data_IF_825568512387
#
_entry.id   IF_825568512387
#
_cell.length_a   1.000
_cell.length_b   1.000
_cell.length_c   1.000
_cell.angle_alpha   90.00
_cell.angle_beta   90.00
_cell.angle_gamma   90.00
#
_symmetry.space_group_name_H-M   'P 1'
#
loop_
_entity.id
_entity.type
_entity.pdbx_description
1 polymer ?
#
# COMPACT_ATOMS: atom_id res chain seq x y z
N UNK A 1 -14.14 -3.53 -5.09
CA UNK A 1 -13.41 -4.57 -4.74
C UNK A 1 -13.02 -5.63 -4.92
N UNK A 2 -11.87 -5.56 -5.35
CA UNK A 2 -10.81 -6.85 -5.59
C UNK A 2 -10.64 -8.07 -4.10
N UNK A 3 -10.67 -9.14 -4.54
CA UNK A 3 -10.40 -10.12 -3.25
C UNK A 3 -8.65 -10.37 -3.59
N UNK A 4 -8.13 -9.20 -4.13
CA UNK A 4 -7.07 -9.89 -4.42
C UNK A 4 -6.02 -8.73 -3.65
N UNK A 5 -4.79 -9.36 -2.78
CA UNK A 5 -4.05 -8.53 -2.42
C UNK A 5 -2.91 -8.68 -2.94
N UNK A 6 -2.05 -7.61 -2.44
CA UNK A 6 -0.60 -7.40 -3.02
C UNK A 6 0.40 -7.77 -1.24
N UNK A 7 1.03 -8.56 -1.39
CA UNK A 7 2.04 -9.10 0.26
C UNK A 7 3.58 -9.47 -0.32
N UNK A 8 4.21 -8.92 -0.13
CA UNK A 8 5.79 -9.52 -0.11
C UNK A 8 6.23 -9.74 -1.78
N UNK A 9 5.71 -8.44 -2.65
CA UNK A 9 6.19 -8.34 -3.97
C UNK A 9 4.88 -9.88 -4.98
N UNK A 10 4.42 -10.14 -4.64
CA UNK A 10 3.07 -10.84 -5.35
C UNK A 10 1.77 -10.57 -5.23
N UNK A 11 1.03 -10.99 -5.93
CA UNK A 11 -0.51 -11.07 -6.07
C UNK A 11 -0.75 -11.98 -5.34
N UNK A 12 -1.74 -12.35 -4.26
CA UNK A 12 -2.29 -13.18 -3.42
C UNK A 12 -3.88 -13.18 -3.57
N UNK A 13 -4.43 -14.49 -3.20
CA UNK A 13 -5.73 -14.27 -2.68
C UNK A 13 -5.60 -14.13 -1.21
N UNK A 14 -7.17 -13.74 -1.03
CA UNK A 14 -7.45 -13.05 0.45
C UNK A 14 -6.74 -14.43 1.52
N UNK A 15 -7.64 -15.68 1.12
CA UNK A 15 -7.60 -16.44 1.98
C UNK A 15 -5.88 -17.06 1.94
N UNK A 16 -5.18 -16.04 1.19
CA UNK A 16 -3.37 -16.75 1.16
C UNK A 16 -2.98 -15.77 1.86
N UNK A 17 -3.69 -14.53 2.08
CA UNK A 17 -2.75 -13.27 2.56
C UNK A 17 -3.04 -13.43 4.41
N UNK A 18 -1.61 -14.19 4.76
CA UNK A 18 -1.19 -14.09 6.16
C UNK A 18 0.45 -13.61 6.84
N UNK A 19 0.68 -12.67 7.37
CA UNK A 19 2.29 -13.02 7.68
C UNK A 19 2.42 -13.83 9.36
N UNK A 20 3.52 -13.91 9.40
CA UNK A 20 3.82 -14.87 10.36
C UNK A 20 3.76 -14.02 11.78
N UNK A 21 3.79 -14.95 13.05
CA UNK A 21 3.28 -13.90 14.01
C UNK A 21 4.83 -13.89 14.80
N UNK A 22 5.98 -14.15 14.03
CA UNK A 22 7.79 -13.53 14.18
C UNK A 22 7.61 -12.22 13.47
N UNK A 23 6.89 -11.56 13.01
CA UNK A 23 7.10 -10.38 12.32
C UNK A 23 7.49 -9.48 13.75
N UNK A 24 8.28 -8.74 12.45
CA UNK A 24 9.11 -7.58 14.28
C UNK A 24 7.99 -6.88 13.79
N UNK A 25 7.40 -6.04 13.45
CA UNK A 25 5.97 -5.06 13.78
C UNK A 25 4.88 -6.02 14.91
N UNK A 26 4.47 -7.19 14.90
CA UNK A 26 3.99 -7.57 16.12
C UNK A 26 4.41 -7.56 17.57
N UNK A 27 6.14 -8.19 17.47
CA UNK A 27 6.89 -8.39 18.29
C UNK A 27 7.29 -7.00 18.59
N UNK A 28 7.73 -6.23 17.86
CA UNK A 28 8.19 -4.41 18.44
C UNK A 28 7.72 -3.86 18.52
N UNK A 29 6.43 -3.80 17.07
CA UNK A 29 5.59 -2.72 17.09
C UNK A 29 5.98 -1.69 15.97
N UNK A 30 7.14 -2.00 15.17
CA UNK A 30 7.87 -1.35 14.58
C UNK A 30 7.46 -1.44 12.89
N UNK A 31 6.66 -0.47 12.53
CA UNK A 31 6.00 -0.08 11.00
C UNK A 31 5.62 1.17 10.47
N UNK A 32 5.41 1.00 9.42
CA UNK A 32 4.97 1.91 8.64
C UNK A 32 3.47 1.91 8.07
N UNK A 33 2.49 2.68 7.90
CA UNK A 33 1.38 2.86 6.95
C UNK A 33 1.11 4.08 6.65
N UNK A 34 0.44 4.14 5.50
CA UNK A 34 -0.46 5.20 5.12
C UNK A 34 -2.14 4.85 4.91
N UNK A 35 -3.05 5.98 4.66
CA UNK A 35 -3.91 5.28 4.16
C UNK A 35 -4.28 6.57 3.23
N UNK A 36 -4.97 5.99 1.81
CA UNK A 36 -5.17 7.40 0.82
C UNK A 36 -6.67 6.63 0.74
N UNK A 37 -7.31 7.78 0.19
CA UNK A 37 -8.73 7.36 -0.35
C UNK A 37 -9.33 7.91 -2.10
N UNK A 38 -10.39 7.30 -2.28
CA UNK A 38 -10.62 7.35 -3.78
C UNK A 38 -11.68 7.88 -3.87
N UNK A 39 -11.93 8.65 -4.77
CA UNK A 39 -12.91 9.42 -4.94
C UNK A 39 -13.97 9.49 -6.55
N UNK A 40 -14.76 9.10 -6.76
CA UNK A 40 -15.63 9.06 -8.20
C UNK A 40 -15.30 10.66 -8.60
N UNK A 41 -14.89 10.54 -10.20
CA UNK A 41 -14.89 11.71 -10.83
C UNK A 41 -16.20 12.32 -11.29
N UNK A 42 -16.00 13.59 -11.55
CA UNK A 42 -16.81 14.13 -11.92
C UNK A 42 -18.10 13.33 -13.38
N UNK A 43 -17.14 12.75 -14.07
CA UNK A 43 -18.07 12.06 -15.44
C UNK A 43 -18.19 10.70 -14.92
N UNK A 44 -18.13 10.37 -13.57
CA UNK A 44 -18.76 8.86 -12.74
C UNK A 44 -18.05 8.00 -13.28
N UNK A 45 -17.23 7.63 -14.31
CA UNK A 45 -16.48 6.63 -14.63
C UNK A 45 -15.31 6.86 -14.68
N UNK A 46 -14.52 7.62 -13.72
CA UNK A 46 -13.52 6.91 -13.31
C UNK A 46 -13.14 7.26 -11.96
N UNK A 47 -12.16 7.10 -11.08
CA UNK A 47 -12.06 7.18 -9.97
C UNK A 47 -10.61 7.51 -9.77
N UNK A 48 -10.40 9.16 -8.67
CA UNK A 48 -9.55 9.36 -8.63
C UNK A 48 -8.65 9.01 -7.10
N UNK A 49 -7.78 8.85 -7.18
CA UNK A 49 -6.97 8.76 -5.46
C UNK A 49 -6.26 10.09 -5.27
N UNK A 50 -7.05 10.71 -3.87
CA UNK A 50 -6.77 11.64 -3.26
C UNK A 50 -5.10 11.75 -2.82
N UNK A 51 -4.58 12.55 -3.66
CA UNK A 51 -3.12 12.90 -2.99
C UNK A 51 -1.86 11.88 -3.20
N UNK A 52 -2.22 10.47 -3.89
CA UNK A 52 -1.42 9.04 -4.28
C UNK A 52 -0.22 10.05 -3.85
N UNK A 53 0.53 10.68 -4.70
CA UNK A 53 1.79 10.72 -4.93
C UNK A 53 2.29 11.02 -3.28
N UNK A 54 1.97 12.18 -3.07
CA UNK A 54 2.06 12.58 -1.60
C UNK A 54 1.88 11.53 -0.23
N UNK A 55 1.17 10.67 -0.56
CA UNK A 55 0.42 10.07 0.48
C UNK A 55 1.86 8.65 0.34
N UNK A 56 2.31 8.32 -1.02
CA UNK A 56 3.16 7.19 -1.28
C UNK A 56 4.64 7.69 -0.71
N UNK A 57 4.78 9.18 -0.93
CA UNK A 57 6.08 9.51 -0.63
C UNK A 57 6.62 9.88 1.10
N UNK A 58 5.59 10.25 1.66
CA UNK A 58 5.14 10.37 2.94
C UNK A 58 5.38 8.94 3.51
N UNK A 59 4.76 7.72 3.27
CA UNK A 59 5.28 6.27 3.56
C UNK A 59 6.43 5.61 3.39
N UNK A 60 7.24 6.71 2.52
CA UNK A 60 8.40 6.15 2.23
C UNK A 60 9.45 7.25 3.16
N UNK A 61 9.01 8.18 3.36
CA UNK A 61 9.65 9.03 4.61
C UNK A 61 9.29 8.61 5.78
N UNK A 62 8.48 8.03 6.09
CA UNK A 62 8.27 7.11 7.52
C UNK A 62 8.91 6.00 7.48
N UNK A 63 8.83 5.04 6.68
CA UNK A 63 10.36 4.26 6.48
C UNK A 63 11.45 4.62 6.95
N UNK A 64 11.83 5.31 6.07
CA UNK A 64 13.13 6.16 6.29
C UNK A 64 13.18 6.11 7.28
N UNK A 65 12.67 6.82 8.28
CA UNK A 65 12.55 7.30 9.61
C UNK A 65 13.10 6.00 10.60
N UNK A 66 12.35 5.06 10.28
CA UNK A 66 12.27 3.90 11.06
C UNK A 66 13.40 3.31 10.81
N UNK A 67 14.44 3.51 9.67
CA UNK A 67 15.38 2.52 9.21
C UNK A 67 14.66 1.21 8.57
N UNK A 68 13.57 1.70 7.98
CA UNK A 68 12.96 0.15 7.34
C UNK A 68 12.98 0.51 5.77
N UNK A 69 14.04 -0.50 5.30
CA UNK A 69 13.99 -0.29 3.51
C UNK A 69 12.75 -0.99 2.82
N UNK A 70 12.12 -0.19 1.62
CA UNK A 70 11.04 -0.16 0.61
C UNK A 70 11.93 -1.04 -0.37
N UNK A 71 11.38 -2.28 -0.82
CA UNK A 71 12.12 -2.49 -2.00
C UNK A 71 11.80 -2.39 -3.21
N UNK A 72 11.11 -1.20 -3.11
CA UNK A 72 10.02 -0.90 -4.60
C UNK A 72 10.03 0.67 -4.35
N UNK A 73 9.67 0.99 -5.38
CA UNK A 73 10.33 2.61 -6.00
C UNK A 73 8.61 2.91 -5.65
N UNK A 74 8.81 4.37 -5.52
CA UNK A 74 7.12 5.30 -5.42
C UNK A 74 6.80 4.78 -6.43
N UNK A 75 6.83 4.95 -7.59
CA UNK A 75 6.05 4.83 -8.83
C UNK A 75 5.45 3.32 -8.86
N UNK A 76 6.21 2.13 -8.52
CA UNK A 76 5.93 0.87 -8.27
C UNK A 76 4.83 0.76 -7.25
N UNK A 77 4.49 1.36 -6.09
CA UNK A 77 3.68 1.50 -5.14
C UNK A 77 2.97 2.18 -5.30
N UNK A 78 2.68 2.98 -6.20
CA UNK A 78 1.60 4.25 -6.67
C UNK A 78 0.62 3.03 -7.62
N UNK A 79 1.63 2.81 -9.13
CA UNK A 79 0.76 1.18 -9.48
C UNK A 79 -0.01 0.64 -8.75
N UNK A 80 0.24 -0.19 -7.82
CA UNK A 80 -0.10 -1.21 -7.34
C UNK A 80 -1.36 -0.92 -6.80
N UNK A 81 -1.39 0.30 -6.08
CA UNK A 81 -2.58 1.32 -5.76
C UNK A 81 -3.34 1.65 -6.42
N UNK A 82 -3.38 1.97 -8.33
CA UNK A 82 -4.51 2.17 -8.84
C UNK A 82 -4.71 0.66 -9.21
N UNK A 83 -3.78 -0.41 -9.22
CA UNK A 83 -4.63 -1.81 -9.47
C UNK A 83 -5.51 -2.19 -8.09
N UNK A 84 -5.05 -2.15 -7.52
CA UNK A 84 -6.35 -2.38 -6.02
C UNK A 84 -7.73 -1.63 -6.03
N UNK A 85 -7.53 -0.70 -6.55
CA UNK A 85 -8.76 0.07 -6.62
C UNK A 85 -9.96 -0.11 -8.14
N UNK A 86 -9.78 -0.58 -8.93
CA UNK A 86 -10.11 -0.86 -10.06
C UNK A 86 -10.73 -2.15 -10.13
#
# INVERSE_FOLDING_TARGET
MSNTYWLNGKYIQKEDAYVSPLTHTLHYGLGAFEGVRSYIAHDEKSVNIFRLKEHTERLFESAKIINVAINHSVDEVMDLSLIHIS
#
